data_IF_640511800574
#
_entry.id   IF_640511800574
#
_cell.length_a   1.000
_cell.length_b   1.000
_cell.length_c   1.000
_cell.angle_alpha   90.00
_cell.angle_beta   90.00
_cell.angle_gamma   90.00
#
_symmetry.space_group_name_H-M   'P 1'
#
loop_
_entity.id
_entity.type
_entity.pdbx_description
1 polymer ?
#
# COMPACT_ATOMS: atom_id res chain seq x y z
N UNK A 1 -7.71 6.56 15.67
CA UNK A 1 -7.49 5.93 14.09
C UNK A 1 -7.23 6.97 12.84
N UNK A 2 -6.60 6.35 12.18
CA UNK A 2 -5.91 7.17 11.29
C UNK A 2 -7.11 7.83 9.82
N UNK A 3 -7.36 8.73 9.74
CA UNK A 3 -8.27 8.92 8.71
C UNK A 3 -7.80 8.99 7.39
N UNK A 4 -8.29 8.67 6.48
CA UNK A 4 -8.22 8.16 4.95
C UNK A 4 -7.22 9.32 4.39
N UNK A 5 -7.83 10.82 4.78
CA UNK A 5 -6.43 11.49 4.31
C UNK A 5 -5.15 11.51 4.49
N UNK A 6 -4.84 11.39 6.24
CA UNK A 6 -4.01 11.03 7.18
C UNK A 6 -3.07 9.36 6.00
N UNK A 7 -3.74 8.67 5.98
CA UNK A 7 -4.03 7.20 5.61
C UNK A 7 -2.95 7.56 3.87
N UNK A 8 -3.54 8.50 3.19
CA UNK A 8 -2.99 8.84 1.57
C UNK A 8 -1.42 9.60 1.58
N UNK A 9 -1.74 10.55 2.63
CA UNK A 9 -0.64 11.29 2.72
C UNK A 9 0.73 10.52 3.56
N UNK A 10 0.39 9.56 4.22
CA UNK A 10 1.06 8.48 5.15
C UNK A 10 1.71 7.32 3.63
N UNK A 11 1.14 6.69 2.62
CA UNK A 11 1.38 6.43 1.74
C UNK A 11 2.20 7.20 0.75
N UNK A 12 1.87 7.98 0.28
CA UNK A 12 2.78 8.91 -0.69
C UNK A 12 3.95 8.92 -0.11
N UNK A 13 3.60 9.82 1.29
CA UNK A 13 5.29 10.18 2.06
C UNK A 13 6.00 8.43 2.07
N UNK A 14 5.81 6.96 2.04
CA UNK A 14 6.30 6.05 2.20
C UNK A 14 7.26 5.81 0.71
N UNK A 15 6.20 6.48 -0.30
CA UNK A 15 6.62 5.83 -1.67
C UNK A 15 7.60 6.96 -2.30
N UNK A 16 7.45 7.77 -1.52
CA UNK A 16 8.25 9.27 -2.47
C UNK A 16 9.68 9.35 -1.17
N UNK A 17 9.74 8.67 -0.48
CA UNK A 17 10.91 8.40 0.88
C UNK A 17 11.48 7.15 0.82
N UNK A 18 10.76 5.83 0.52
CA UNK A 18 11.49 4.63 0.88
C UNK A 18 11.03 4.21 -0.55
N UNK A 19 10.79 4.03 -0.81
CA UNK A 19 9.87 3.07 -2.09
C UNK A 19 10.60 3.55 -2.97
N UNK A 20 10.24 4.81 -4.14
CA UNK A 20 10.96 5.48 -5.04
C UNK A 20 11.19 6.66 -5.08
N UNK A 21 12.37 6.78 -4.38
CA UNK A 21 12.89 8.37 -4.45
C UNK A 21 13.11 9.27 -5.46
N UNK A 22 13.82 8.33 -6.57
CA UNK A 22 14.04 8.92 -7.95
C UNK A 22 12.73 8.77 -8.97
N UNK A 23 11.54 8.32 -8.17
CA UNK A 23 10.54 8.29 -9.24
C UNK A 23 9.40 9.47 -8.57
N UNK A 24 10.21 10.15 -7.39
CA UNK A 24 8.97 10.78 -6.27
C UNK A 24 7.81 11.25 -6.73
N UNK A 25 8.20 12.62 -8.18
CA UNK A 25 7.49 12.91 -8.63
C UNK A 25 6.32 12.03 -9.93
N UNK A 26 6.58 10.94 -10.26
CA UNK A 26 5.55 10.17 -11.18
C UNK A 26 4.52 9.91 -10.30
N UNK A 27 4.56 9.43 -9.10
CA UNK A 27 3.83 8.43 -7.89
C UNK A 27 2.19 9.62 -7.97
N UNK A 28 1.61 8.70 -8.74
CA UNK A 28 0.07 8.93 -8.72
C UNK A 28 -0.81 8.32 -7.51
N UNK A 29 -0.93 9.01 -6.34
CA UNK A 29 -2.11 8.04 -5.53
C UNK A 29 -4.08 8.05 -5.97
N UNK A 30 -4.02 7.19 -5.85
CA UNK A 30 -5.48 6.57 -5.91
C UNK A 30 -6.24 6.31 -4.64
N UNK A 31 -6.34 8.05 -4.16
CA UNK A 31 -7.82 7.98 -2.62
C UNK A 31 -8.92 7.21 -2.56
N UNK A 32 -9.61 7.02 -3.84
CA UNK A 32 -10.87 6.78 -4.29
C UNK A 32 -10.75 4.70 -3.94
N UNK A 33 -9.82 4.46 -3.93
CA UNK A 33 -9.09 2.78 -3.88
C UNK A 33 -8.79 2.66 -2.48
N UNK A 34 -8.85 3.83 -1.51
CA UNK A 34 -8.67 3.66 0.35
C UNK A 34 -9.89 2.34 0.49
N UNK A 35 -9.40 1.51 1.12
CA UNK A 35 -10.21 0.55 1.90
C UNK A 35 -9.92 0.71 3.44
N UNK A 36 -10.92 0.84 4.25
CA UNK A 36 -10.37 0.28 5.90
C UNK A 36 -10.52 -0.94 6.03
N UNK A 37 -10.03 -1.51 7.09
CA UNK A 37 -9.75 -2.55 7.58
C UNK A 37 -9.40 -2.43 9.08
N UNK A 38 -9.42 -3.32 9.67
CA UNK A 38 -9.47 -3.31 11.00
C UNK A 38 -7.52 -3.22 11.78
N UNK A 39 -6.13 -3.75 10.82
CA UNK A 39 -5.71 -3.54 11.12
C UNK A 39 -5.04 -2.21 10.38
N UNK A 40 -5.29 -1.25 9.95
CA UNK A 40 -5.22 -0.19 8.75
C UNK A 40 -6.34 0.20 7.90
N UNK A 41 -5.21 1.23 6.86
CA UNK A 41 -6.01 1.49 5.62
C UNK A 41 -5.27 0.81 4.20
N UNK A 42 -5.77 0.28 3.10
CA UNK A 42 -5.24 0.21 2.14
C UNK A 42 -5.66 0.98 1.32
N UNK A 43 -4.25 1.37 0.88
CA UNK A 43 -4.42 2.59 -0.98
C UNK A 43 -3.56 2.66 -1.84
N UNK A 44 -4.00 2.26 -3.32
CA UNK A 44 -3.18 1.96 -4.48
C UNK A 44 -2.66 3.39 -5.12
N UNK A 45 -1.38 3.10 -5.68
CA UNK A 45 -0.82 4.26 -6.28
C UNK A 45 -0.90 3.65 -7.91
N UNK A 46 0.18 4.73 -8.62
CA UNK A 46 0.21 4.11 -9.90
C UNK A 46 1.13 5.37 -10.39
N UNK A 47 2.26 4.67 -11.38
CA UNK A 47 2.92 5.76 -12.24
C UNK A 47 2.65 6.45 -13.37
N UNK A 48 2.78 8.34 -13.53
CA UNK A 48 2.60 9.08 -14.30
C UNK A 48 2.73 7.82 -15.79
N UNK A 49 4.12 7.88 -15.72
CA UNK A 49 4.24 7.35 -17.80
C UNK A 49 2.95 6.46 -17.71
N UNK A 50 2.72 5.11 -16.73
CA UNK A 50 2.01 3.96 -16.87
C UNK A 50 0.44 4.62 -17.33
N UNK A 51 0.03 5.92 -16.57
CA UNK A 51 -1.05 6.13 -17.01
C UNK A 51 -1.24 7.50 -17.91
N UNK A 52 -0.14 7.68 -18.90
CA UNK A 52 -0.31 8.85 -19.85
C UNK A 52 -0.09 7.48 -20.90
N UNK A 53 0.89 6.76 -21.40
CA UNK A 53 1.21 5.80 -22.19
C UNK A 53 0.15 4.06 -21.85
N UNK A 54 -0.32 3.62 -21.11
CA UNK A 54 -0.89 2.20 -21.11
C UNK A 54 -0.38 1.55 -21.18
N UNK A 55 1.41 1.89 -20.78
CA UNK A 55 2.35 0.63 -21.34
C UNK A 55 2.66 0.10 -19.84
N UNK A 56 2.35 -1.14 -19.65
CA UNK A 56 2.18 -1.99 -19.04
C UNK A 56 3.65 -2.41 -17.96
N UNK A 57 4.82 -2.20 -18.80
CA UNK A 57 5.78 -2.07 -18.17
C UNK A 57 6.37 -1.09 -17.56
N UNK A 58 5.78 -0.06 -17.47
CA UNK A 58 5.35 1.29 -16.53
C UNK A 58 4.42 0.80 -15.26
N UNK A 59 4.14 0.25 -15.27
CA UNK A 59 3.17 -0.20 -13.86
C UNK A 59 4.00 -0.49 -12.87
N UNK A 60 3.29 -0.30 -11.44
CA UNK A 60 3.82 -0.64 -10.24
C UNK A 60 3.73 -2.48 -10.25
N UNK A 61 5.02 -2.56 -10.01
CA UNK A 61 4.73 -4.08 -9.56
C UNK A 61 3.84 -4.86 -8.72
N UNK A 62 3.61 -4.04 -6.96
CA UNK A 62 2.70 -4.26 -6.53
C UNK A 62 2.44 -2.54 -6.28
N UNK A 63 0.86 -2.31 -6.37
CA UNK A 63 0.22 -1.46 -6.56
C UNK A 63 -0.32 -0.90 -4.99
N UNK A 64 -0.42 -1.77 -3.86
CA UNK A 64 -1.25 -1.93 -2.90
C UNK A 64 -0.36 -1.46 -1.78
N UNK A 65 -0.65 -0.12 -1.31
CA UNK A 65 -0.12 0.08 0.19
C UNK A 65 -0.60 0.24 1.56
N UNK A 66 0.00 -0.78 2.41
CA UNK A 66 -0.84 -0.29 3.75
C UNK A 66 -0.63 0.50 4.80
N UNK A 67 -1.27 1.18 5.52
CA UNK A 67 -1.25 2.26 6.47
C UNK A 67 -1.53 2.05 7.92
N UNK A 68 -0.81 0.96 8.73
CA UNK A 68 -1.89 0.69 9.78
C UNK A 68 -2.16 2.06 11.04
N UNK A 69 -3.17 1.29 11.41
CA UNK A 69 -3.85 2.33 12.73
C UNK A 69 -2.99 2.90 13.52
N UNK A 70 -2.01 1.47 13.86
CA UNK A 70 -1.26 2.21 15.35
C UNK A 70 -0.40 3.28 15.03
N UNK A 71 -0.26 3.62 13.69
CA UNK A 71 1.17 4.56 13.01
C UNK A 71 1.99 3.73 12.79
N UNK A 72 2.46 2.54 12.86
CA UNK A 72 3.09 2.21 12.45
C UNK A 72 3.81 2.08 10.82
N UNK A 73 5.16 2.07 10.53
CA UNK A 73 5.48 2.68 9.36
C UNK A 73 4.65 1.66 8.16
N UNK A 74 4.41 2.44 6.84
CA UNK A 74 3.67 2.03 6.35
C UNK A 74 4.25 1.16 5.24
N UNK A 75 3.96 0.12 4.51
CA UNK A 75 4.85 -0.59 3.70
C UNK A 75 3.52 -1.64 2.92
N UNK A 76 4.70 -2.13 1.54
CA UNK A 76 4.20 -2.12 0.62
C UNK A 76 3.00 -3.58 1.21
N UNK A 77 1.69 -4.17 0.36
CA UNK A 77 1.18 -5.41 1.04
C UNK A 77 1.59 -6.66 0.54
N UNK A 78 2.33 -8.05 0.51
CA UNK A 78 2.91 -9.17 0.06
C UNK A 78 1.68 -9.20 -1.30
N UNK A 79 2.52 -9.98 -2.24
CA UNK A 79 1.82 -10.79 -3.21
C UNK A 79 1.71 -11.58 -2.80
N UNK A 80 1.30 -12.48 -2.35
CA UNK A 80 0.60 -13.73 -1.50
C UNK A 80 0.63 -13.39 -0.16
N UNK A 81 -0.30 -13.25 0.78
CA UNK A 81 -1.75 -14.10 0.08
C UNK A 81 -2.69 -12.68 -0.46
N UNK A 82 -4.20 -12.95 -0.62
CA UNK A 82 -4.45 -11.82 -1.23
C UNK A 82 -4.20 -10.44 -0.58
N UNK A 83 -4.77 -9.36 -0.59
CA UNK A 83 -4.42 -8.17 0.32
C UNK A 83 -5.41 -8.37 1.61
N UNK A 84 -7.08 -8.91 1.35
CA UNK A 84 -7.87 -8.75 2.31
C UNK A 84 -7.82 -9.93 3.56
N UNK A 85 -7.21 -10.73 3.24
CA UNK A 85 -6.25 -12.23 4.27
C UNK A 85 -4.83 -11.75 4.72
N UNK A 86 -4.44 -11.00 3.83
CA UNK A 86 -3.27 -10.50 4.65
C UNK A 86 -3.70 -9.86 5.71
N UNK A 87 -4.81 -8.68 5.61
CA UNK A 87 -5.14 -7.53 6.65
C UNK A 87 -6.18 -7.79 7.48
N UNK A 88 -6.64 -9.17 7.64
CA UNK A 88 -7.07 -9.95 8.74
C UNK A 88 -6.02 -11.00 9.42
N UNK A 89 -4.92 -11.08 8.80
CA UNK A 89 -3.76 -11.95 9.61
C UNK A 89 -3.15 -11.22 10.38
N UNK A 90 -2.85 -9.91 9.83
CA UNK A 90 -2.28 -8.47 10.85
C UNK A 90 -3.34 -8.15 11.95
N UNK A 91 -4.71 -8.08 11.48
CA UNK A 91 -5.27 -7.69 12.47
C UNK A 91 -5.84 -8.96 13.80
N UNK A 92 -5.51 -10.07 13.27
CA UNK A 92 -5.68 -11.51 13.96
C UNK A 92 -4.09 -11.50 14.62
N UNK A 93 -2.92 -10.93 14.82
CA UNK A 93 -1.92 -11.75 14.96
C UNK A 93 -0.75 -12.71 14.71
N UNK A 94 -1.66 -13.37 13.58
CA UNK A 94 -1.91 -14.47 13.01
C UNK A 94 -0.14 -14.42 11.96
N UNK A 95 -0.15 -12.89 11.50
CA UNK A 95 0.74 -12.75 10.48
C UNK A 95 2.24 -12.33 11.03
N UNK A 96 3.74 -13.27 10.58
CA UNK A 96 3.47 -14.09 9.52
C UNK A 96 3.23 -15.43 9.63
N UNK A 97 2.61 -16.51 9.18
CA UNK A 97 1.76 -17.68 9.51
C UNK A 97 3.68 -18.13 10.09
N UNK A 98 3.29 -19.34 11.13
CA UNK A 98 4.30 -19.77 11.63
C UNK A 98 4.38 -21.37 10.74
N UNK A 99 5.98 -20.74 10.18
CA UNK A 99 6.68 -22.39 9.00
C UNK A 99 5.63 -23.57 9.43
N UNK A 100 5.32 -24.12 9.10
CA UNK A 100 4.45 -25.80 9.58
C UNK A 100 3.46 -26.36 10.33
N UNK A 101 2.71 -25.57 9.70
CA UNK A 101 0.79 -26.08 9.60
C UNK A 101 0.42 -26.62 8.04
#
# INVERSE_FOLDING_TARGET
MVTKDEAVASAEAFLQKVAYPDRADSIVMRPDTAIEFTYGWTVCFDFKEHIETGDFTQAPFSAVIVVPHDRSAAHFAPTFPPTEEYMALQASGNWPPKKGQ
#
